data_IF_879735680250
#
_entry.id   IF_879735680250
#
_cell.length_a   1.000
_cell.length_b   1.000
_cell.length_c   1.000
_cell.angle_alpha   90.00
_cell.angle_beta   90.00
_cell.angle_gamma   90.00
#
_symmetry.space_group_name_H-M   'P 1'
#
loop_
_entity.id
_entity.type
_entity.pdbx_description
1 polymer ?
#
# COMPACT_ATOMS: atom_id res chain seq x y z
N UNK A 1 -9.40 5.15 7.17
CA UNK A 1 -10.39 4.84 5.50
C UNK A 1 -9.79 5.94 4.68
N UNK A 2 -9.49 5.44 3.41
CA UNK A 2 -9.59 5.85 1.79
C UNK A 2 -10.03 6.40 1.17
N UNK A 3 -11.02 7.37 1.74
CA UNK A 3 -12.02 8.26 1.30
C UNK A 3 -11.50 9.59 0.62
N UNK A 4 -10.16 9.52 0.76
CA UNK A 4 -10.19 11.03 -0.93
C UNK A 4 -9.79 10.04 -2.03
N UNK A 5 -9.47 11.41 -3.32
CA UNK A 5 -9.11 10.59 -4.07
C UNK A 5 -7.58 10.31 -3.91
N UNK A 6 -6.87 9.40 -4.68
CA UNK A 6 -7.81 8.50 -6.33
C UNK A 6 -8.62 7.02 -5.59
N UNK A 7 -8.68 6.84 -4.20
CA UNK A 7 -9.12 6.18 -3.67
C UNK A 7 -10.79 5.62 -3.50
N UNK A 8 -10.95 7.29 -2.95
CA UNK A 8 -12.54 7.26 -3.12
C UNK A 8 -13.51 6.03 -2.34
N UNK A 9 -12.87 5.17 -1.46
CA UNK A 9 -13.40 4.29 -1.03
C UNK A 9 -14.61 4.34 0.01
N UNK A 10 -15.62 4.05 0.14
CA UNK A 10 -16.93 4.01 1.21
C UNK A 10 -17.02 2.87 1.67
N UNK A 11 -15.61 2.45 2.67
CA UNK A 11 -15.78 1.42 3.76
C UNK A 11 -16.68 0.83 4.73
N UNK A 12 -16.54 -0.13 5.25
CA UNK A 12 -17.19 -0.47 6.54
C UNK A 12 -16.21 -0.72 7.66
N UNK A 13 -16.19 0.21 8.55
CA UNK A 13 -15.31 -0.04 10.11
C UNK A 13 -14.86 -1.13 10.44
N UNK A 14 -16.21 -2.15 10.66
CA UNK A 14 -16.24 -3.90 11.01
C UNK A 14 -15.54 -4.54 9.69
N UNK A 15 -14.83 -4.16 8.43
CA UNK A 15 -13.78 -4.97 7.37
C UNK A 15 -12.76 -4.51 7.40
N UNK A 16 -12.17 -2.80 7.68
CA UNK A 16 -11.51 -2.58 8.28
C UNK A 16 -10.31 -2.91 9.63
N UNK A 17 -11.26 -3.82 10.62
CA UNK A 17 -11.26 -4.01 11.60
C UNK A 17 -10.75 -5.45 11.46
N UNK A 18 -11.60 -6.13 10.64
CA UNK A 18 -10.87 -8.04 10.55
C UNK A 18 -9.70 -7.54 9.61
N UNK A 19 -9.44 -6.62 8.49
CA UNK A 19 -8.21 -6.21 7.78
C UNK A 19 -6.44 -5.82 8.60
N UNK A 20 -7.25 -5.59 9.72
CA UNK A 20 -6.34 -5.13 10.49
C UNK A 20 -5.91 -6.43 11.23
N UNK A 21 -6.46 -7.35 12.18
CA UNK A 21 -6.69 -8.40 12.53
C UNK A 21 -5.69 -9.38 11.82
N UNK A 22 -5.70 -9.35 10.32
CA UNK A 22 -4.89 -10.09 9.51
C UNK A 22 -3.24 -9.86 9.56
N UNK A 23 -2.61 -8.35 9.68
CA UNK A 23 -1.49 -8.15 10.13
C UNK A 23 -1.49 -7.96 11.35
N UNK A 24 -2.07 -8.06 12.68
CA UNK A 24 -1.98 -8.77 13.75
C UNK A 24 -1.53 -10.44 13.92
N UNK A 25 -1.71 -11.04 13.62
CA UNK A 25 -2.16 -12.53 13.24
C UNK A 25 -0.85 -12.88 12.11
N UNK A 26 -0.30 -12.43 11.45
CA UNK A 26 1.13 -13.30 10.76
C UNK A 26 2.47 -12.53 10.99
N UNK A 27 3.28 -13.63 11.43
CA UNK A 27 4.16 -13.15 12.45
C UNK A 27 5.07 -12.26 11.78
N UNK A 28 5.53 -12.24 10.47
CA UNK A 28 6.35 -11.32 9.83
C UNK A 28 5.30 -10.11 9.42
N UNK A 29 4.51 -9.43 10.05
CA UNK A 29 3.48 -8.64 9.79
C UNK A 29 4.22 -7.04 10.48
N UNK A 30 3.95 -5.72 10.41
CA UNK A 30 4.24 -4.67 11.00
C UNK A 30 3.23 -3.70 10.56
N UNK A 31 2.65 -3.32 11.79
CA UNK A 31 2.23 -1.85 12.01
C UNK A 31 2.66 -0.88 12.50
N UNK A 32 2.69 -0.22 12.10
CA UNK A 32 3.96 1.52 12.25
C UNK A 32 2.49 2.54 12.57
N UNK A 33 2.75 2.91 13.46
CA UNK A 33 1.76 3.74 14.31
C UNK A 33 2.34 5.20 14.29
N UNK A 34 1.85 6.42 13.58
CA UNK A 34 2.52 8.01 13.97
C UNK A 34 1.09 8.15 14.92
N UNK A 35 2.01 8.95 16.56
CA UNK A 35 1.55 9.31 17.06
C UNK A 35 2.06 10.70 17.58
N UNK A 36 0.43 11.73 17.99
CA UNK A 36 0.79 12.95 18.81
C UNK A 36 0.23 12.56 20.14
N UNK A 37 1.21 12.65 20.86
CA UNK A 37 1.03 12.24 22.36
C UNK A 37 0.38 10.99 22.38
N UNK A 38 -1.05 10.92 22.88
CA UNK A 38 -1.35 9.94 23.45
C UNK A 38 -2.51 9.40 21.61
N UNK A 39 -2.93 10.59 20.79
CA UNK A 39 -3.70 10.46 19.82
C UNK A 39 -2.98 9.55 18.37
N UNK A 40 -3.68 8.45 17.92
CA UNK A 40 -3.17 8.12 16.96
C UNK A 40 -3.61 8.89 15.53
N UNK A 41 -2.57 9.37 15.04
CA UNK A 41 -2.49 10.06 13.39
C UNK A 41 -2.36 9.87 12.25
N UNK A 42 -1.95 8.63 12.39
CA UNK A 42 -1.52 7.85 10.94
C UNK A 42 -1.27 6.19 11.14
N UNK A 43 -1.39 5.74 10.56
CA UNK A 43 -0.56 3.96 10.71
C UNK A 43 -0.15 4.05 9.22
N UNK A 44 0.42 2.39 9.11
CA UNK A 44 0.82 2.13 7.72
C UNK A 44 1.17 0.67 8.28
N UNK A 45 0.62 -0.17 7.19
CA UNK A 45 1.08 -1.46 7.06
C UNK A 45 2.10 -2.54 6.22
N UNK A 46 2.22 -3.37 6.69
CA UNK A 46 3.14 -4.20 5.74
C UNK A 46 3.00 -5.94 6.27
N UNK A 47 3.46 -6.93 4.69
CA UNK A 47 3.47 -8.03 5.37
C UNK A 47 4.53 -8.53 4.05
N UNK A 48 4.30 -9.60 4.18
CA UNK A 48 5.02 -10.64 2.50
C UNK A 48 3.96 -10.46 1.83
N UNK A 49 4.32 -10.75 0.64
CA UNK A 49 3.12 -10.63 -0.32
C UNK A 49 2.66 -11.84 -0.52
N UNK A 50 2.94 -13.63 -0.38
CA UNK A 50 2.73 -14.85 -0.11
C UNK A 50 1.41 -14.39 0.47
N UNK A 51 1.62 -13.63 1.79
CA UNK A 51 0.35 -13.48 2.80
C UNK A 51 -1.32 -12.91 2.32
N UNK A 52 -0.75 -12.04 1.24
CA UNK A 52 -1.73 -11.39 0.07
C UNK A 52 -2.62 -12.07 -0.90
N UNK A 53 -3.42 -10.99 -0.84
CA UNK A 53 -4.61 -11.87 -1.60
C UNK A 53 -4.18 -12.31 -3.02
N UNK A 54 -4.68 -13.46 -3.93
CA UNK A 54 -4.40 -13.91 -4.92
C UNK A 54 -4.19 -12.87 -6.12
N UNK A 55 -5.01 -11.83 -6.16
CA UNK A 55 -5.26 -10.59 -7.30
C UNK A 55 -3.64 -10.27 -7.17
N UNK A 56 -3.34 -10.12 -5.77
CA UNK A 56 -2.27 -9.22 -5.67
C UNK A 56 -0.90 -9.99 -5.94
N UNK A 57 -0.64 -12.02 -5.68
CA UNK A 57 0.10 -12.41 -5.87
C UNK A 57 -0.38 -12.96 -7.07
N UNK A 58 -0.88 -12.58 -7.84
CA UNK A 58 -0.43 -13.51 -9.12
C UNK A 58 -0.37 -12.15 -10.54
N UNK A 59 0.12 -11.52 -10.38
CA UNK A 59 0.43 -10.56 -11.05
C UNK A 59 1.89 -10.61 -10.82
N UNK A 60 2.53 -10.55 -9.67
CA UNK A 60 3.92 -11.26 -9.72
C UNK A 60 4.47 -12.56 -10.29
N UNK A 61 4.25 -13.43 -10.02
CA UNK A 61 3.93 -14.75 -10.60
C UNK A 61 4.01 -14.63 -11.91
N UNK A 62 3.02 -13.92 -12.69
CA UNK A 62 2.95 -14.16 -14.09
C UNK A 62 4.29 -13.40 -14.76
N UNK A 63 4.72 -12.24 -13.67
CA UNK A 63 5.90 -11.19 -14.32
C UNK A 63 6.97 -11.97 -14.29
N UNK A 64 7.31 -13.38 -13.49
CA UNK A 64 8.71 -13.62 -13.20
C UNK A 64 8.94 -13.88 -12.10
N UNK A 65 8.18 -12.62 -10.98
CA UNK A 65 8.47 -12.45 -9.52
C UNK A 65 8.77 -13.52 -8.67
N UNK A 66 9.96 -13.82 -7.67
CA UNK A 66 9.43 -15.16 -6.83
C UNK A 66 8.48 -14.04 -5.91
N UNK A 67 7.10 -14.76 -5.13
CA UNK A 67 6.22 -13.99 -4.92
C UNK A 67 6.96 -14.27 -3.04
N UNK A 68 8.04 -15.26 -2.73
CA UNK A 68 8.50 -15.60 -1.43
C UNK A 68 9.54 -14.40 -1.14
N UNK A 69 10.03 -13.83 -2.04
CA UNK A 69 10.88 -12.80 -2.09
C UNK A 69 10.48 -11.05 -2.03
N UNK A 70 9.19 -11.11 -1.89
CA UNK A 70 8.52 -9.60 -2.18
C UNK A 70 8.10 -9.17 -0.47
N UNK A 71 8.32 -8.26 0.13
CA UNK A 71 7.53 -7.91 0.84
C UNK A 71 6.45 -6.17 0.47
N UNK A 72 5.66 -6.75 1.25
CA UNK A 72 4.08 -5.70 0.31
C UNK A 72 4.01 -4.68 1.33
N UNK A 73 3.69 -3.12 0.95
CA UNK A 73 3.49 -2.23 1.82
C UNK A 73 1.62 -1.93 1.34
N UNK A 74 1.10 -2.61 1.92
CA UNK A 74 -0.54 -2.63 1.95
C UNK A 74 -0.95 -1.05 1.85
N UNK A 75 -0.91 -0.27 3.64
CA UNK A 75 -1.87 0.26 3.56
C UNK A 75 -1.13 1.59 4.12
N UNK A 76 -0.89 3.07 3.93
CA UNK A 76 -0.97 4.02 4.49
C UNK A 76 -2.00 5.40 4.44
N UNK A 77 -2.55 5.38 6.06
CA UNK A 77 -3.31 6.26 6.34
C UNK A 77 -2.90 7.06 7.52
N UNK A 78 -2.92 8.54 6.37
CA UNK A 78 -2.95 9.60 7.73
C UNK A 78 -3.62 10.78 7.40
N UNK A 79 -3.65 11.10 8.81
CA UNK A 79 -5.13 12.28 9.10
C UNK A 79 -4.25 13.82 8.13
N UNK A 80 -5.33 14.38 7.46
CA UNK A 80 -5.17 15.57 6.43
C UNK A 80 -4.19 16.55 7.26
N UNK A 81 -4.61 17.18 8.80
CA UNK A 81 -3.51 18.22 9.15
C UNK A 81 -2.17 17.95 9.38
N UNK A 82 -1.64 16.84 9.22
CA UNK A 82 -0.47 15.62 9.67
C UNK A 82 0.43 15.63 8.19
N UNK A 83 -0.42 15.42 7.34
CA UNK A 83 0.07 15.89 5.86
C UNK A 83 1.57 16.75 5.40
N UNK A 84 2.51 16.05 4.96
CA UNK A 84 3.93 17.63 4.67
C UNK A 84 4.72 17.32 5.68
N UNK A 85 4.72 16.77 6.70
CA UNK A 85 5.25 16.66 7.88
C UNK A 85 6.45 15.67 8.20
N UNK A 86 6.70 14.92 6.68
CA UNK A 86 7.69 14.07 6.30
C UNK A 86 6.87 12.60 7.30
N UNK A 87 6.01 12.40 7.67
CA UNK A 87 5.42 11.17 8.22
C UNK A 87 5.16 10.11 7.80
N UNK A 88 5.03 10.66 6.03
CA UNK A 88 4.78 9.23 5.23
C UNK A 88 6.51 9.10 4.70
N UNK A 89 7.33 10.05 4.92
CA UNK A 89 8.60 8.92 4.77
C UNK A 89 8.95 8.22 5.94
N UNK A 90 8.37 8.37 6.95
CA UNK A 90 9.01 7.76 7.69
C UNK A 90 8.34 6.26 7.86
N UNK A 91 7.12 6.51 6.93
CA UNK A 91 6.15 5.13 7.20
C UNK A 91 6.77 4.40 6.72
N UNK A 92 7.52 4.65 5.35
CA UNK A 92 8.55 3.92 3.68
C UNK A 92 9.42 3.62 4.47
N UNK A 93 10.38 4.04 5.75
CA UNK A 93 11.63 3.92 6.61
C UNK A 93 11.51 2.52 6.96
N UNK A 94 10.48 2.90 8.03
CA UNK A 94 10.03 1.96 9.10
C UNK A 94 9.84 0.10 8.88
N UNK A 95 8.75 0.23 7.38
CA UNK A 95 8.88 -0.71 6.91
C UNK A 95 9.45 -1.51 5.70
N UNK A 96 10.53 -0.80 5.37
CA UNK A 96 11.71 -1.07 4.72
C UNK A 96 12.22 -1.33 5.68
N UNK A 97 12.92 -0.98 6.66
CA UNK A 97 13.81 -1.75 8.11
C UNK A 97 13.08 -2.77 8.36
N UNK A 98 12.17 -2.90 8.61
CA UNK A 98 10.71 -4.39 9.27
C UNK A 98 11.17 -5.29 7.83
N UNK A 99 11.00 -4.99 6.72
CA UNK A 99 11.28 -6.19 5.83
C UNK A 99 12.94 -6.40 5.88
N UNK A 100 13.93 -5.65 5.67
CA UNK A 100 15.21 -6.45 5.56
C UNK A 100 16.02 -7.27 7.26
N UNK A 101 15.14 -6.30 8.47
CA UNK A 101 15.12 -7.40 9.42
C UNK A 101 14.38 -9.18 9.47
N UNK A 102 14.08 -8.43 8.39
CA UNK A 102 12.57 -10.64 8.67
C UNK A 102 13.52 -11.18 7.30
N UNK A 103 13.49 -12.82 7.28
CA UNK A 103 13.68 -13.62 6.45
C UNK A 103 12.19 -14.75 5.98
N UNK A 104 12.15 -14.20 4.72
CA UNK A 104 11.29 -15.13 3.98
C UNK A 104 11.86 -16.70 3.85
N UNK A 105 10.93 -17.31 3.17
CA UNK A 105 10.64 -18.96 3.37
C UNK A 105 12.19 -19.59 2.60
N UNK A 106 12.64 -18.09 1.66
CA UNK A 106 14.23 -18.76 0.51
C UNK A 106 15.13 -17.47 1.24
N UNK A 107 15.44 -16.84 2.33
CA UNK A 107 15.85 -15.98 2.65
C UNK A 107 15.43 -14.96 2.58
N UNK A 108 16.10 -13.88 2.61
CA UNK A 108 15.73 -12.38 2.53
C UNK A 108 15.18 -11.80 1.62
N UNK A 109 14.05 -10.80 2.16
CA UNK A 109 13.52 -10.21 1.20
C UNK A 109 14.27 -9.50 0.00
N UNK A 110 13.94 -10.20 -1.20
CA UNK A 110 14.25 -8.87 -2.56
C UNK A 110 13.87 -7.56 -3.04
N UNK A 111 12.41 -7.08 -2.44
CA UNK A 111 11.90 -6.50 -3.06
C UNK A 111 10.92 -5.85 -1.87
N UNK A 112 10.79 -4.78 -2.25
CA UNK A 112 9.43 -3.84 -1.56
C UNK A 112 8.55 -3.82 -3.17
N UNK A 113 7.55 -3.15 -2.44
CA UNK A 113 6.27 -3.35 -3.44
C UNK A 113 5.49 -2.79 -2.49
N UNK A 114 4.55 -1.91 -3.22
CA UNK A 114 3.13 -1.35 -3.00
C UNK A 114 2.38 -1.33 -4.53
N UNK A 115 1.15 -0.98 -4.24
CA UNK A 115 0.23 -0.81 -5.47
C UNK A 115 -0.50 1.38 -5.25
N UNK A 116 -0.48 1.96 -6.37
CA UNK A 116 -1.71 2.74 -5.46
C UNK A 116 -2.96 2.68 -6.84
N UNK A 117 -3.96 2.92 -6.98
CA UNK A 117 -5.05 3.16 -7.67
C UNK A 117 -4.80 3.64 -8.75
N UNK A 118 -4.88 3.75 -10.01
CA UNK A 118 -5.22 4.41 -10.90
C UNK A 118 -6.27 5.13 -11.56
N UNK A 119 -6.79 6.52 -11.79
CA UNK A 119 -7.45 6.82 -11.97
C UNK A 119 -7.51 7.92 -13.67
N UNK A 120 -8.40 7.98 -14.24
CA UNK A 120 -8.61 8.99 -15.55
C UNK A 120 -8.24 10.24 -15.02
N UNK A 121 -7.30 10.90 -15.61
CA UNK A 121 -6.91 12.46 -15.64
C UNK A 121 -7.80 13.57 -15.86
N UNK A 122 -9.40 13.00 -16.33
CA UNK A 122 -10.65 14.09 -16.19
C UNK A 122 -11.09 13.47 -15.44
N UNK A 123 -11.49 12.62 -13.98
CA UNK A 123 -12.16 11.83 -13.22
C UNK A 123 -12.89 13.53 -12.31
N UNK A 124 -13.61 13.03 -12.35
CA UNK A 124 -14.92 14.10 -11.60
C UNK A 124 -14.57 14.68 -10.45
N UNK A 125 -13.88 13.53 -9.52
CA UNK A 125 -13.62 13.91 -8.02
C UNK A 125 -12.07 14.00 -7.97
N UNK A 126 -11.18 14.23 -8.86
CA UNK A 126 -10.15 14.58 -8.66
C UNK A 126 -9.80 16.04 -8.39
N UNK A 127 -9.47 16.24 -7.15
CA UNK A 127 -9.08 17.75 -7.18
C UNK A 127 -8.48 18.91 -8.12
N UNK A 128 -8.91 19.94 -8.28
CA UNK A 128 -8.20 21.09 -8.85
C UNK A 128 -6.43 21.16 -7.88
N UNK A 129 -5.83 20.88 -8.80
CA UNK A 129 -4.17 21.09 -8.18
C UNK A 129 -3.71 19.70 -7.67
N UNK A 130 -4.78 18.74 -7.80
CA UNK A 130 -3.92 17.18 -7.17
C UNK A 130 -3.00 17.04 -7.74
N UNK A 131 -1.88 16.91 -6.90
CA UNK A 131 -0.06 16.07 -7.14
C UNK A 131 -0.37 14.59 -7.08
N UNK A 132 -0.26 13.76 -7.84
CA UNK A 132 0.16 12.49 -7.69
C UNK A 132 1.26 12.54 -7.17
N UNK A 133 1.46 11.24 -6.32
CA UNK A 133 2.11 10.37 -5.19
C UNK A 133 3.67 9.81 -6.37
N UNK A 134 3.69 9.80 -7.40
CA UNK A 134 4.55 9.20 -8.19
C UNK A 134 6.36 10.00 -8.21
N UNK A 135 6.18 10.96 -8.11
CA UNK A 135 7.62 12.24 -7.80
C UNK A 135 7.62 11.95 -5.89
N UNK A 136 6.78 12.06 -5.33
CA UNK A 136 6.73 11.36 -3.83
C UNK A 136 7.65 9.84 -3.76
N UNK A 137 6.76 8.83 -4.37
CA UNK A 137 7.52 7.54 -4.43
C UNK A 137 9.16 7.47 -5.20
N UNK A 138 9.32 7.82 -6.83
CA UNK A 138 10.34 7.88 -7.32
C UNK A 138 11.93 8.15 -6.02
N UNK A 139 11.39 9.28 -5.53
CA UNK A 139 12.21 9.76 -4.91
C UNK A 139 12.97 9.04 -2.91
N UNK A 140 12.08 8.14 -3.08
CA UNK A 140 12.24 6.75 -2.25
C UNK A 140 13.03 5.70 -3.28
N UNK A 141 13.55 5.74 -4.18
CA UNK A 141 13.84 4.31 -5.19
C UNK A 141 12.67 3.43 -5.11
N UNK A 142 11.58 3.38 -5.39
CA UNK A 142 10.24 2.92 -6.09
C UNK A 142 10.25 3.30 -7.47
N UNK A 143 10.12 2.07 -8.12
CA UNK A 143 10.19 2.72 -9.68
C UNK A 143 8.57 1.96 -9.94
N UNK A 144 8.01 2.71 -11.11
CA UNK A 144 6.75 1.99 -11.45
C UNK A 144 6.73 0.68 -12.38
N UNK A 145 6.30 -0.43 -11.76
CA UNK A 145 6.63 -1.80 -12.30
C UNK A 145 5.72 -1.95 -13.57
N UNK A 146 6.09 -1.41 -14.83
CA UNK A 146 5.50 -1.48 -16.37
C UNK A 146 4.92 -2.34 -16.56
N UNK A 147 3.42 -2.74 -16.91
CA UNK A 147 3.16 -3.60 -16.88
C UNK A 147 2.21 -4.43 -16.06
N UNK A 148 3.30 -4.44 -14.99
CA UNK A 148 2.56 -4.64 -13.54
C UNK A 148 1.19 -4.28 -12.75
N UNK A 149 0.12 -4.65 -12.94
CA UNK A 149 -1.20 -4.33 -12.11
C UNK A 149 -1.70 -5.36 -11.99
N UNK A 150 -3.05 -4.87 -10.76
CA UNK A 150 -4.12 -5.79 -10.39
C UNK A 150 -5.71 -5.12 -10.84
N UNK A 151 -6.67 -5.99 -10.32
CA UNK A 151 -7.76 -5.55 -10.76
C UNK A 151 -8.28 -5.24 -9.23
N UNK A 152 -8.96 -4.84 -8.63
CA UNK A 152 -9.38 -4.48 -6.94
C UNK A 152 -10.84 -4.58 -7.18
N UNK A 153 -11.76 -5.06 -6.31
CA UNK A 153 -13.16 -4.66 -6.11
C UNK A 153 -13.37 -3.70 -5.00
N UNK A 154 -14.00 -2.40 -5.26
CA UNK A 154 -14.50 -1.81 -4.18
C UNK A 154 -15.49 -0.67 -4.20
N UNK A 155 -16.49 -0.59 -3.74
CA UNK A 155 -17.79 0.53 -3.99
C UNK A 155 -16.33 2.43 -3.53
N UNK A 156 -16.98 2.90 -4.91
CA UNK A 156 -16.53 3.95 -4.57
C UNK A 156 -17.58 5.06 -3.81
N UNK A 157 -17.71 6.31 -3.16
CA UNK A 157 -18.34 7.35 -2.52
C UNK A 157 -19.52 7.46 -3.75
N UNK A 158 -20.57 7.57 -3.33
CA UNK A 158 -21.84 7.84 -3.63
C UNK A 158 -22.00 6.67 -4.77
N UNK A 159 -21.33 5.38 -5.58
CA UNK A 159 -22.12 4.35 -6.31
C UNK A 159 -22.89 3.20 -5.18
N UNK A 160 -23.58 2.82 -6.03
CA UNK A 160 -24.94 2.10 -5.32
C UNK A 160 -24.05 0.47 -5.70
N UNK A 161 -23.01 0.12 -6.03
CA UNK A 161 -22.46 -1.09 -6.29
C UNK A 161 -21.03 -0.89 -6.50
N UNK A 162 -20.60 -2.38 -5.96
CA UNK A 162 -18.77 -2.28 -6.30
C UNK A 162 -17.90 -2.32 -8.21
N UNK A 163 -17.06 -2.08 -7.72
CA UNK A 163 -16.28 -1.73 -9.42
C UNK A 163 -15.11 -2.18 -9.05
N UNK A 164 -14.19 -2.25 -10.51
CA UNK A 164 -13.02 -3.18 -10.54
C UNK A 164 -11.90 -2.13 -10.55
N UNK A 165 -11.25 -1.60 -9.74
CA UNK A 165 -10.12 -0.67 -10.20
C UNK A 165 -8.91 -0.82 -10.35
N UNK A 166 -8.03 -0.21 -11.51
CA UNK A 166 -6.66 -0.61 -11.56
C UNK A 166 -5.45 -0.20 -10.38
N UNK A 167 -5.10 -0.79 -10.31
CA UNK A 167 -3.90 -1.02 -9.41
C UNK A 167 -2.56 -0.70 -10.04
N UNK A 168 -1.81 0.44 -9.57
CA UNK A 168 -0.12 -0.12 -10.27
C UNK A 168 0.65 -0.25 -9.25
N UNK A 169 1.38 -1.44 -9.34
CA UNK A 169 2.46 -1.80 -8.70
C UNK A 169 3.41 -0.56 -8.83
N UNK A 170 4.22 -0.45 -8.04
CA UNK A 170 5.78 -0.19 -7.81
C UNK A 170 6.43 -1.19 -6.61
N UNK A 171 7.67 -0.84 -7.29
CA UNK A 171 8.59 -2.07 -6.87
C UNK A 171 10.18 -1.04 -6.27
N UNK A 172 10.61 -1.78 -5.93
CA UNK A 172 12.10 -1.15 -5.08
C UNK A 172 12.92 -2.59 -4.78
N UNK A 173 14.10 -2.81 -5.07
CA UNK A 173 15.28 -3.62 -4.58
C UNK A 173 15.34 -3.23 -3.22
N UNK A 174 15.19 -4.47 -2.74
CA UNK A 174 16.37 -4.33 -0.63
C UNK A 174 17.50 -4.76 -1.58
N UNK A 175 18.54 -3.32 -1.22
CA UNK A 175 19.78 -3.83 -1.51
C UNK A 175 19.77 -4.62 0.17
N UNK A 176 21.30 -5.50 -0.22
CA UNK A 176 21.99 -6.58 0.93
C UNK A 176 22.57 -5.07 2.19
#
# INVERSE_FOLDING_TARGET
MFRAFPYLYDGDEAYERRYLEKFAAHPQSVVVVARDGDEIVGAATATPLKAEHEDFKAPFAGAGYDVDGVFYFAESVLRQGYRGRGVGVRFFEERERHARAMRGLRGPYEWAAFCGVVRPADHPARPEGYVPLDAFWRKRGFAKAEGLTAGFPWKDIGEGEESVKTMQFWIKRLGR
#
